data_IF_243402522488
#
_entry.id   IF_243402522488
#
_cell.length_a   1.000
_cell.length_b   1.000
_cell.length_c   1.000
_cell.angle_alpha   90.00
_cell.angle_beta   90.00
_cell.angle_gamma   90.00
#
_symmetry.space_group_name_H-M   'P 1'
#
loop_
_entity.id
_entity.type
_entity.pdbx_description
1 polymer ?
#
# COMPACT_ATOMS: atom_id res chain seq x y z
N UNK A 1 3.57 -42.44 -33.13
CA UNK A 1 2.62 -42.82 -31.82
C UNK A 1 2.13 -41.02 -31.51
N UNK A 2 1.17 -40.56 -31.33
CA UNK A 2 0.26 -39.34 -31.23
C UNK A 2 0.44 -39.01 -29.67
N UNK A 3 0.00 -37.94 -29.54
CA UNK A 3 -0.77 -37.04 -28.37
C UNK A 3 0.02 -37.10 -27.28
N UNK A 4 0.18 -35.72 -26.18
CA UNK A 4 -0.62 -35.13 -25.70
C UNK A 4 -0.66 -33.28 -25.93
N UNK A 5 -1.58 -32.75 -26.14
CA UNK A 5 -1.68 -31.17 -26.35
C UNK A 5 -1.84 -31.04 -24.96
N UNK A 6 -1.05 -30.15 -24.40
CA UNK A 6 -1.46 -29.85 -23.39
C UNK A 6 -1.00 -27.47 -23.18
N UNK A 7 -1.86 -27.08 -24.22
CA UNK A 7 -1.50 -25.83 -24.10
C UNK A 7 -2.87 -25.36 -23.36
N UNK A 8 -2.40 -25.49 -22.04
CA UNK A 8 -3.56 -25.09 -20.74
C UNK A 8 -2.43 -24.19 -19.48
N UNK A 9 -2.47 -23.46 -19.78
CA UNK A 9 -3.42 -22.11 -19.99
C UNK A 9 -2.95 -20.50 -19.51
N UNK A 10 -1.85 -19.60 -19.92
CA UNK A 10 -1.77 -18.23 -20.20
C UNK A 10 -3.05 -17.74 -20.32
N UNK A 11 -4.09 -17.85 -19.25
CA UNK A 11 -5.65 -16.65 -19.20
C UNK A 11 -4.81 -15.05 -20.01
N UNK A 12 -4.32 -14.90 -21.25
CA UNK A 12 -4.33 -13.63 -21.63
C UNK A 12 -4.77 -12.63 -20.46
N UNK A 13 -3.57 -12.18 -20.69
CA UNK A 13 -3.85 -10.73 -19.38
C UNK A 13 -5.12 -9.50 -20.16
N UNK A 14 -6.15 -10.10 -18.96
CA UNK A 14 -6.97 -8.65 -18.88
C UNK A 14 -6.54 -7.80 -17.95
N UNK A 15 -5.81 -6.80 -18.57
CA UNK A 15 -5.09 -5.81 -17.20
C UNK A 15 -5.88 -5.50 -16.80
N UNK A 16 -6.13 -5.99 -15.50
CA UNK A 16 -7.07 -5.82 -14.32
C UNK A 16 -6.38 -4.35 -13.77
N UNK A 17 -7.38 -3.33 -14.00
CA UNK A 17 -7.72 -2.03 -13.15
C UNK A 17 -7.65 -1.91 -11.96
N UNK A 18 -6.86 -2.03 -11.51
CA UNK A 18 -6.60 -1.93 -9.83
C UNK A 18 -7.33 -0.50 -9.51
N UNK A 19 -7.19 0.80 -10.12
CA UNK A 19 -8.27 1.63 -9.75
C UNK A 19 -9.45 1.65 -9.86
N UNK A 20 -10.62 0.72 -9.55
CA UNK A 20 -11.38 0.66 -9.89
C UNK A 20 -12.16 -1.09 -8.76
N UNK A 21 -10.82 -1.51 -8.15
CA UNK A 21 -11.00 -2.59 -7.46
C UNK A 21 -10.90 -2.25 -6.05
N UNK A 22 -11.64 -3.29 -5.19
CA UNK A 22 -11.56 -3.10 -3.59
C UNK A 22 -10.29 -3.26 -3.34
N UNK A 23 -9.95 -3.24 -2.05
CA UNK A 23 -8.08 -3.68 -1.65
C UNK A 23 -8.25 -4.98 -1.22
N UNK A 24 -9.19 -5.74 -0.93
CA UNK A 24 -9.84 -7.56 -0.96
C UNK A 24 -9.62 -7.69 -2.41
N UNK A 25 -10.07 -7.35 -3.27
CA UNK A 25 -9.85 -8.27 -4.70
C UNK A 25 -8.15 -8.00 -5.02
N UNK A 26 -7.90 -6.68 -4.79
CA UNK A 26 -6.19 -6.84 -4.99
C UNK A 26 -5.16 -7.70 -4.29
N UNK A 27 -5.97 -7.78 -2.81
CA UNK A 27 -5.31 -8.98 -2.40
C UNK A 27 -5.45 -10.52 -2.92
N UNK A 28 -6.73 -10.52 -3.02
CA UNK A 28 -6.79 -11.67 -3.25
C UNK A 28 -5.98 -11.85 -5.10
N UNK A 29 -5.89 -11.26 -5.78
CA UNK A 29 -5.61 -11.32 -6.88
C UNK A 29 -3.94 -11.40 -6.75
N UNK A 30 -3.02 -10.59 -6.13
CA UNK A 30 -1.83 -11.08 -5.25
C UNK A 30 -1.82 -12.33 -5.54
N UNK A 31 -2.36 -12.73 -3.75
CA UNK A 31 -2.43 -13.70 -3.04
C UNK A 31 -2.59 -14.86 -4.71
N UNK A 32 -3.21 -14.91 -5.57
CA UNK A 32 -3.46 -16.41 -6.38
C UNK A 32 -2.15 -15.69 -7.13
N UNK A 33 -1.72 -14.76 -7.51
CA UNK A 33 0.18 -14.99 -8.70
C UNK A 33 0.64 -15.34 -7.72
N UNK A 34 0.89 -15.30 -6.32
CA UNK A 34 1.66 -16.04 -5.40
C UNK A 34 1.20 -17.34 -5.20
N UNK A 35 0.57 -18.02 -5.35
CA UNK A 35 0.12 -19.50 -5.17
C UNK A 35 0.38 -19.92 -6.68
N UNK A 36 0.00 -19.05 -8.05
CA UNK A 36 0.40 -19.89 -9.30
C UNK A 36 1.85 -19.76 -9.41
N UNK A 37 2.86 -19.13 -8.78
CA UNK A 37 4.08 -18.63 -9.26
C UNK A 37 5.00 -19.98 -8.36
N UNK A 38 4.18 -20.11 -6.97
CA UNK A 38 4.89 -21.42 -6.30
C UNK A 38 4.80 -22.77 -7.09
N UNK A 39 3.37 -22.90 -7.39
CA UNK A 39 3.31 -24.10 -8.19
C UNK A 39 3.85 -24.28 -9.54
N UNK A 40 4.02 -23.05 -10.14
CA UNK A 40 5.00 -23.43 -11.60
C UNK A 40 6.35 -23.91 -10.85
N UNK A 41 6.56 -23.47 -9.67
CA UNK A 41 8.00 -23.88 -9.33
C UNK A 41 8.33 -25.36 -8.62
N UNK A 42 7.07 -26.00 -8.06
CA UNK A 42 6.38 -26.89 -7.16
C UNK A 42 6.57 -27.36 -6.09
N UNK A 43 6.55 -26.00 -5.59
CA UNK A 43 6.75 -25.92 -4.35
C UNK A 43 5.57 -26.28 -3.17
N UNK A 44 5.56 -26.69 -2.07
CA UNK A 44 4.59 -26.76 -1.24
C UNK A 44 4.41 -25.65 -0.81
N UNK A 45 3.40 -25.21 0.40
CA UNK A 45 2.71 -24.43 1.06
C UNK A 45 3.98 -24.54 2.11
N UNK A 46 4.19 -25.63 2.77
CA UNK A 46 5.63 -25.62 4.21
C UNK A 46 7.31 -25.30 3.63
N UNK A 47 7.21 -25.94 1.96
CA UNK A 47 8.61 -25.66 1.47
C UNK A 47 8.87 -23.85 1.33
N UNK A 48 7.85 -23.30 0.58
CA UNK A 48 7.90 -21.79 0.54
C UNK A 48 7.96 -21.21 2.19
N UNK A 49 6.77 -21.69 3.18
CA UNK A 49 6.99 -21.38 4.28
C UNK A 49 8.52 -21.10 4.71
N UNK A 50 9.17 -22.56 4.76
CA UNK A 50 10.44 -22.48 5.39
C UNK A 50 11.48 -21.90 4.53
N UNK A 51 11.43 -21.91 3.11
CA UNK A 51 12.18 -20.89 2.17
C UNK A 51 12.09 -19.35 2.57
N UNK A 52 10.90 -18.92 3.09
CA UNK A 52 10.73 -17.59 3.18
C UNK A 52 11.01 -17.00 4.76
N UNK A 53 11.56 -18.05 5.57
CA UNK A 53 10.67 -17.89 7.22
C UNK A 53 9.79 -17.00 7.68
N UNK A 54 8.61 -17.89 6.96
CA UNK A 54 7.34 -17.06 7.62
C UNK A 54 6.95 -18.35 7.79
N UNK A 55 5.94 -18.34 9.00
CA UNK A 55 4.55 -19.68 9.31
C UNK A 55 3.79 -19.76 8.42
N UNK A 56 3.46 -21.33 8.07
CA UNK A 56 3.02 -21.87 6.62
C UNK A 56 1.29 -21.28 7.06
N UNK A 57 0.65 -20.89 8.40
CA UNK A 57 -0.57 -20.31 8.35
C UNK A 57 -0.57 -18.93 7.61
N UNK A 58 0.58 -18.06 7.52
CA UNK A 58 0.81 -17.20 6.77
C UNK A 58 0.72 -17.44 5.38
N UNK A 59 1.56 -18.46 4.85
CA UNK A 59 1.36 -18.39 3.30
C UNK A 59 0.16 -18.84 2.85
N UNK A 60 -0.72 -19.86 3.75
CA UNK A 60 -2.26 -20.25 3.68
C UNK A 60 -3.18 -19.03 3.10
N UNK A 61 -3.11 -18.13 4.28
CA UNK A 61 -3.35 -16.70 4.74
C UNK A 61 -3.08 -15.93 3.61
N UNK A 62 -2.26 -15.41 2.84
CA UNK A 62 -1.43 -14.71 1.33
C UNK A 62 -2.24 -15.26 0.49
N UNK A 63 -1.77 -16.96 0.27
CA UNK A 63 -2.48 -17.23 -0.79
C UNK A 63 -3.92 -16.87 -1.11
N UNK A 64 -4.73 -17.35 -0.11
CA UNK A 64 -6.56 -17.01 0.51
C UNK A 64 -7.00 -15.35 -0.37
N UNK A 65 -5.78 -14.49 -0.11
CA UNK A 65 -6.43 -12.82 -0.43
C UNK A 65 -6.54 -12.73 1.51
N UNK A 66 -6.72 -12.83 2.43
CA UNK A 66 -6.98 -12.83 3.78
C UNK A 66 -6.28 -11.86 3.96
N UNK A 67 -4.72 -10.81 3.51
CA UNK A 67 -4.36 -9.83 4.18
C UNK A 67 -2.87 -10.54 3.92
N UNK A 68 -1.97 -9.32 3.56
CA UNK A 68 -0.74 -9.71 3.95
C UNK A 68 0.00 -8.32 4.20
N UNK A 69 0.87 -8.40 5.34
CA UNK A 69 2.01 -7.71 5.37
C UNK A 69 3.18 -7.06 3.98
N UNK A 70 3.43 -5.73 4.08
CA UNK A 70 4.67 -5.63 3.23
C UNK A 70 5.83 -6.27 3.29
N UNK A 71 5.94 -6.71 4.54
CA UNK A 71 7.36 -7.68 5.18
C UNK A 71 6.95 -8.94 4.52
N UNK A 72 6.05 -9.81 4.66
CA UNK A 72 5.93 -10.84 4.30
C UNK A 72 6.07 -11.04 2.99
N UNK A 73 5.41 -10.21 1.80
CA UNK A 73 5.34 -9.76 0.34
C UNK A 73 7.11 -9.85 0.19
N UNK A 74 7.39 -9.03 0.79
CA UNK A 74 9.09 -9.31 0.41
C UNK A 74 9.78 -10.72 0.48
N UNK A 75 9.71 -11.40 1.94
CA UNK A 75 9.88 -12.80 2.37
C UNK A 75 9.44 -13.76 1.27
N UNK A 76 8.36 -13.51 0.74
CA UNK A 76 7.86 -14.59 0.22
C UNK A 76 8.52 -14.28 -1.39
N UNK A 77 8.25 -13.09 -2.05
CA UNK A 77 8.87 -12.99 -3.51
C UNK A 77 10.46 -12.94 -3.41
N UNK A 78 11.16 -12.67 -2.18
CA UNK A 78 12.49 -13.62 -2.39
C UNK A 78 12.70 -14.70 -2.16
N UNK A 79 11.74 -15.40 -1.51
CA UNK A 79 11.91 -16.89 -1.88
C UNK A 79 12.01 -17.42 -3.09
N UNK A 80 10.94 -17.02 -3.77
CA UNK A 80 10.21 -17.52 -5.07
C UNK A 80 10.96 -17.23 -5.99
N UNK A 81 12.11 -15.83 -6.37
CA UNK A 81 13.25 -15.37 -6.63
C UNK A 81 12.28 -14.28 -7.68
N UNK A 82 11.31 -13.86 -6.81
CA UNK A 82 10.62 -12.46 -8.11
C UNK A 82 10.92 -11.23 -7.44
N UNK A 83 11.86 -11.21 -6.30
CA UNK A 83 12.17 -10.03 -5.21
C UNK A 83 12.10 -8.59 -6.51
N UNK A 84 13.12 -8.80 -7.69
CA UNK A 84 13.22 -7.81 -8.94
C UNK A 84 11.68 -6.97 -9.45
N UNK A 85 10.47 -7.94 -9.41
CA UNK A 85 9.47 -7.24 -9.94
C UNK A 85 9.11 -6.17 -8.62
N UNK A 86 9.41 -5.85 -7.18
CA UNK A 86 9.06 -4.58 -6.83
C UNK A 86 9.95 -3.24 -7.09
N UNK A 87 11.00 -3.26 -7.81
CA UNK A 87 12.05 -2.23 -8.39
C UNK A 87 10.82 -1.22 -9.65
N UNK A 88 10.30 -2.36 -10.20
CA UNK A 88 9.20 -1.47 -11.23
C UNK A 88 8.04 -0.75 -10.45
N UNK A 89 7.89 -1.01 -9.37
CA UNK A 89 6.77 -1.05 -8.45
C UNK A 89 6.80 0.39 -7.76
N UNK A 90 6.22 1.76 -8.14
CA UNK A 90 6.39 3.29 -7.75
C UNK A 90 7.40 3.45 -8.47
N UNK A 91 8.04 2.63 -9.78
CA UNK A 91 9.44 3.36 -10.62
C UNK A 91 8.87 4.78 -11.11
N UNK A 92 9.68 5.87 -11.01
CA UNK A 92 10.06 7.29 -11.32
C UNK A 92 9.70 7.04 -12.78
N UNK A 93 8.81 7.64 -13.18
CA UNK A 93 8.67 8.17 -14.51
C UNK A 93 9.84 8.81 -15.26
N UNK A 94 10.72 8.06 -15.52
CA UNK A 94 11.92 7.98 -16.36
C UNK A 94 11.62 9.77 -17.07
N UNK A 95 12.21 10.44 -17.19
CA UNK A 95 12.58 11.87 -17.70
C UNK A 95 12.02 11.27 -19.07
N UNK A 96 11.33 11.70 -19.58
CA UNK A 96 11.11 11.82 -20.93
C UNK A 96 12.36 12.65 -21.64
N UNK A 97 12.67 11.78 -22.81
CA UNK A 97 13.72 12.48 -23.59
C UNK A 97 13.74 13.68 -23.52
N UNK A 98 12.17 14.30 -24.03
CA UNK A 98 11.65 15.97 -24.21
C UNK A 98 12.11 16.55 -22.57
N UNK A 99 11.81 16.31 -21.50
CA UNK A 99 12.10 16.87 -20.71
C UNK A 99 13.68 16.64 -20.27
N UNK A 100 14.69 15.48 -20.64
CA UNK A 100 16.21 15.87 -20.77
C UNK A 100 16.27 17.13 -21.37
N UNK A 101 16.35 17.24 -22.48
CA UNK A 101 16.21 18.49 -23.48
C UNK A 101 15.53 19.62 -22.84
N UNK A 102 14.91 20.03 -21.67
CA UNK A 102 14.28 20.67 -20.90
C UNK A 102 15.31 20.56 -19.55
N UNK A 103 15.68 19.67 -19.10
CA UNK A 103 16.63 20.54 -17.64
C UNK A 103 17.56 20.96 -18.09
N UNK A 104 18.03 21.27 -19.01
CA UNK A 104 19.33 22.77 -19.19
C UNK A 104 18.49 23.89 -18.29
N UNK A 105 17.64 24.14 -18.24
CA UNK A 105 16.82 25.21 -17.63
C UNK A 105 16.38 24.62 -16.45
N UNK A 106 17.09 24.89 -15.24
CA UNK A 106 16.62 24.47 -14.19
C UNK A 106 15.18 24.55 -13.64
N UNK A 107 14.54 23.41 -13.38
CA UNK A 107 13.40 23.41 -12.36
C UNK A 107 13.70 24.40 -11.40
N UNK A 108 12.26 24.96 -11.68
CA UNK A 108 12.20 25.96 -10.45
C UNK A 108 12.15 25.13 -9.49
N UNK A 109 11.87 25.04 -7.74
CA UNK A 109 11.55 24.33 -6.50
C UNK A 109 9.76 24.73 -6.51
N UNK A 110 9.78 23.75 -6.32
CA UNK A 110 8.30 22.87 -5.86
C UNK A 110 7.84 24.32 -4.99
N UNK A 111 6.88 24.98 -5.01
CA UNK A 111 6.18 26.44 -4.16
C UNK A 111 5.76 25.59 -3.38
N UNK A 112 5.71 25.55 -2.20
CA UNK A 112 4.77 25.17 -1.15
C UNK A 112 3.59 25.92 -1.16
N UNK A 113 2.36 25.12 -1.73
CA UNK A 113 1.08 25.82 -1.39
C UNK A 113 0.59 25.81 0.20
N UNK A 114 0.46 26.97 0.06
CA UNK A 114 0.09 27.71 1.51
C UNK A 114 -1.65 27.79 1.69
N UNK A 115 -2.17 26.40 2.17
CA UNK A 115 -3.18 26.16 2.10
C UNK A 115 -3.85 27.10 2.64
N UNK A 116 -4.68 28.42 2.24
CA UNK A 116 -5.83 29.35 3.50
C UNK A 116 -6.36 28.32 4.62
N UNK A 117 -5.91 28.84 5.43
CA UNK A 117 -6.96 28.06 7.15
C UNK A 117 -8.48 28.53 6.19
N UNK A 118 -9.46 28.11 6.65
CA UNK A 118 -10.89 28.22 6.57
C UNK A 118 -10.92 29.87 7.33
N UNK A 119 -11.35 31.10 7.23
CA UNK A 119 -11.63 31.86 8.21
C UNK A 119 -12.12 31.72 9.14
N UNK A 120 -12.06 31.43 10.45
CA UNK A 120 -12.39 31.31 11.86
C UNK A 120 -13.14 32.45 11.67
N UNK A 121 -14.43 32.11 11.37
CA UNK A 121 -15.47 33.51 11.32
C UNK A 121 -15.66 32.97 13.32
N UNK A 122 -14.85 34.38 13.56
CA UNK A 122 -15.44 35.00 15.04
C UNK A 122 -16.86 34.88 15.25
N UNK A 123 -17.20 34.16 16.37
CA UNK A 123 -17.95 34.68 17.47
C UNK A 123 -18.62 36.23 17.42
N UNK A 124 -19.94 36.93 17.14
CA UNK A 124 -20.02 38.07 17.78
C UNK A 124 -21.19 37.88 17.37
N UNK A 125 -22.54 37.50 18.58
CA UNK A 125 -22.84 38.01 19.63
C UNK A 125 -23.85 37.55 20.64
N UNK A 126 -23.80 37.01 21.82
CA UNK A 126 -24.36 36.96 22.80
C UNK A 126 -25.02 37.58 23.46
N UNK A 127 -26.61 37.86 23.20
CA UNK A 127 -27.67 38.48 24.00
C UNK A 127 -27.73 37.81 25.53
N UNK A 128 -27.26 38.70 26.26
CA UNK A 128 -26.77 38.56 27.47
C UNK A 128 -28.64 38.14 28.43
N UNK A 129 -28.47 36.55 29.31
CA UNK A 129 -29.41 36.79 30.29
C UNK A 129 -28.94 35.67 31.25
N UNK A 130 -28.77 35.69 32.03
CA UNK A 130 -28.63 35.59 33.66
C UNK A 130 -27.29 34.41 33.99
N UNK A 131 -26.86 34.89 35.45
CA UNK A 131 -25.96 34.43 35.77
C UNK A 131 -26.80 33.71 36.88
N UNK A 132 -25.92 32.51 36.60
CA UNK A 132 -25.77 31.76 38.15
C UNK A 132 -24.78 30.39 38.28
N UNK A 133 -23.59 31.44 39.04
CA UNK A 133 -22.73 30.56 40.19
C UNK A 133 -23.42 29.05 40.90
N UNK A 134 -23.01 28.24 40.84
CA UNK A 134 -21.44 27.92 41.62
C UNK A 134 -20.72 26.43 41.40
N UNK A 135 -19.46 27.10 42.06
CA UNK A 135 -18.56 26.14 42.75
C UNK A 135 -17.81 25.02 42.27
N UNK A 136 -16.74 25.46 42.67
CA UNK A 136 -15.57 24.12 42.66
C UNK A 136 -14.87 23.71 40.95
N UNK A 137 -13.67 24.22 41.10
CA UNK A 137 -12.55 24.09 42.02
C UNK A 137 -11.21 23.82 41.15
N UNK A 138 -10.48 23.84 39.74
CA UNK A 138 -9.57 22.64 39.12
C UNK A 138 -8.90 24.16 39.25
N UNK A 139 -7.98 24.38 39.65
CA UNK A 139 -6.64 25.25 39.59
C UNK A 139 -4.90 24.07 38.97
N UNK A 140 -4.81 24.40 38.29
CA UNK A 140 -3.40 23.55 37.48
C UNK A 140 -2.38 24.42 38.01
N UNK A 141 -1.45 23.97 38.89
CA UNK A 141 -0.22 24.29 39.48
C UNK A 141 0.97 23.80 38.74
N UNK A 142 1.63 24.47 38.05
CA UNK A 142 3.16 24.20 37.51
C UNK A 142 3.63 25.16 38.17
N UNK A 143 4.11 24.60 39.63
CA UNK A 143 5.40 25.50 40.31
C UNK A 143 6.21 24.08 40.86
N UNK A 144 7.39 23.88 40.37
CA UNK A 144 8.64 22.91 40.71
C UNK A 144 9.44 23.83 40.80
N UNK A 145 10.19 24.61 41.78
CA UNK A 145 11.45 25.03 42.54
C UNK A 145 11.01 24.40 43.95
#
# INVERSE_FOLDING_TARGET
MSRIKHQIGYVKGIAMNFDVMSDQDILATLGSRLKDTRLQQRLSQDELATLSGVGIATVKRVESGDGMSLTTLIALLRALGKLHQLESLLADAGISPLQAATAGKRSKPVQRIRRKSPPSQLVADNTSTQVQEPAAGWVWGDENQ
#
